data_IF_813982996273
#
_entry.id   IF_813982996273
#
_cell.length_a   1.000
_cell.length_b   1.000
_cell.length_c   1.000
_cell.angle_alpha   90.00
_cell.angle_beta   90.00
_cell.angle_gamma   90.00
#
_symmetry.space_group_name_H-M   'P 1'
#
loop_
_entity.id
_entity.type
_entity.pdbx_description
1 polymer ?
#
# COMPACT_ATOMS: atom_id res chain seq x y z
N UNK A 1 -8.43 2.87 -24.25
CA UNK A 1 -8.18 1.69 -22.98
C UNK A 1 -7.45 0.56 -23.69
N UNK A 2 -6.66 0.11 -22.69
CA UNK A 2 -5.27 -1.18 -23.57
C UNK A 2 -6.31 -2.14 -22.95
N UNK A 3 -5.96 -2.75 -23.97
CA UNK A 3 -6.42 -4.14 -23.78
C UNK A 3 -6.56 -5.26 -22.84
N UNK A 4 -7.47 -5.65 -22.17
CA UNK A 4 -7.01 -6.69 -21.07
C UNK A 4 -6.47 -8.00 -21.21
N UNK A 5 -5.11 -8.28 -20.68
CA UNK A 5 -4.88 -9.58 -21.14
C UNK A 5 -5.66 -10.46 -20.91
N UNK A 6 -6.61 -10.65 -20.17
CA UNK A 6 -7.27 -11.53 -19.59
C UNK A 6 -8.95 -10.87 -19.70
N UNK A 7 -10.23 -11.70 -19.89
CA UNK A 7 -11.08 -11.50 -19.66
C UNK A 7 -12.03 -11.71 -17.84
N UNK A 8 -12.86 -11.03 -17.50
CA UNK A 8 -13.24 -11.71 -16.25
C UNK A 8 -13.79 -12.35 -15.83
N UNK A 9 -14.36 -13.03 -17.31
CA UNK A 9 -15.17 -14.48 -17.49
C UNK A 9 -13.83 -15.37 -17.27
N UNK A 10 -12.99 -15.35 -18.05
CA UNK A 10 -11.92 -16.32 -17.57
C UNK A 10 -11.05 -16.24 -16.37
N UNK A 11 -10.72 -15.09 -15.92
CA UNK A 11 -10.41 -15.01 -14.17
C UNK A 11 -11.54 -15.86 -13.47
N UNK A 12 -13.04 -15.70 -13.81
CA UNK A 12 -13.43 -16.27 -13.10
C UNK A 12 -13.80 -18.06 -13.18
N UNK A 13 -13.39 -18.87 -14.01
CA UNK A 13 -13.33 -19.58 -14.24
C UNK A 13 -12.17 -20.46 -13.74
N UNK A 14 -10.90 -19.59 -13.99
CA UNK A 14 -9.37 -19.99 -13.24
C UNK A 14 -9.26 -19.58 -11.55
N UNK A 15 -10.40 -19.31 -10.77
CA UNK A 15 -10.98 -19.06 -9.64
C UNK A 15 -11.56 -20.66 -9.20
N UNK A 16 -12.73 -20.32 -9.68
CA UNK A 16 -13.65 -21.68 -9.31
C UNK A 16 -12.80 -22.62 -9.62
N UNK A 17 -12.33 -23.21 -10.69
CA UNK A 17 -11.67 -24.59 -10.85
C UNK A 17 -10.66 -24.44 -9.49
N UNK A 18 -9.79 -23.17 -9.57
CA UNK A 18 -9.05 -24.24 -8.22
C UNK A 18 -9.68 -23.39 -6.78
N UNK A 19 -10.81 -23.30 -6.61
CA UNK A 19 -11.88 -23.59 -5.40
C UNK A 19 -12.17 -24.49 -5.34
N UNK A 20 -12.59 -25.12 -6.44
CA UNK A 20 -13.09 -26.25 -6.42
C UNK A 20 -12.67 -27.55 -6.68
N UNK A 21 -11.31 -27.41 -6.98
CA UNK A 21 -10.31 -28.90 -7.18
C UNK A 21 -9.99 -28.83 -6.25
N UNK A 22 -9.36 -30.15 -6.22
CA UNK A 22 -7.83 -30.23 -4.82
C UNK A 22 -6.67 -30.46 -5.86
N UNK A 23 -6.58 -29.55 -7.21
CA UNK A 23 -5.82 -29.02 -7.49
C UNK A 23 -4.84 -27.47 -6.11
N UNK A 24 -3.45 -27.59 -5.71
CA UNK A 24 -3.00 -26.46 -5.49
C UNK A 24 -2.27 -25.95 -6.55
N UNK A 25 -2.35 -24.44 -6.34
CA UNK A 25 -2.09 -23.10 -7.18
C UNK A 25 -1.46 -23.39 -8.62
N UNK A 26 -0.28 -23.93 -8.92
CA UNK A 26 0.92 -24.81 -9.35
C UNK A 26 0.42 -25.70 -10.18
N UNK A 27 -0.89 -26.58 -10.04
CA UNK A 27 -1.43 -27.96 -10.82
C UNK A 27 -2.34 -26.78 -12.00
N UNK A 28 -3.16 -25.69 -11.21
CA UNK A 28 -4.19 -25.27 -12.05
C UNK A 28 -3.65 -24.13 -12.55
N UNK A 29 -2.52 -23.53 -12.71
CA UNK A 29 -1.46 -22.40 -13.02
C UNK A 29 -1.02 -23.07 -14.26
N UNK A 30 -0.69 -24.34 -14.32
CA UNK A 30 -0.18 -25.06 -15.45
C UNK A 30 -1.53 -25.64 -16.92
N UNK A 31 -2.75 -25.69 -15.93
CA UNK A 31 -3.52 -26.12 -16.69
C UNK A 31 -4.45 -24.68 -17.71
N UNK A 32 -3.83 -23.85 -17.10
CA UNK A 32 -4.93 -22.48 -17.80
C UNK A 32 -3.47 -21.62 -18.36
N UNK A 33 -2.60 -22.30 -18.60
CA UNK A 33 -0.44 -21.28 -19.22
C UNK A 33 -0.76 -20.19 -18.24
N UNK A 34 -1.12 -20.31 -16.85
CA UNK A 34 -0.77 -18.99 -16.00
C UNK A 34 0.88 -19.05 -14.98
N UNK A 35 0.81 -18.35 -14.75
CA UNK A 35 2.07 -18.21 -13.48
C UNK A 35 0.86 -18.20 -12.24
N UNK A 36 1.71 -19.34 -11.18
CA UNK A 36 0.72 -19.75 -9.77
C UNK A 36 1.13 -18.78 -9.10
N UNK A 37 1.75 -17.73 -9.08
CA UNK A 37 1.15 -16.37 -8.24
C UNK A 37 0.20 -15.60 -8.87
N UNK A 38 -0.18 -15.81 -9.80
CA UNK A 38 -1.36 -15.11 -10.76
C UNK A 38 -2.27 -15.81 -9.85
N UNK A 39 -2.55 -17.13 -10.11
CA UNK A 39 -3.80 -17.93 -9.64
C UNK A 39 -4.06 -17.60 -8.39
N UNK A 40 -3.07 -17.46 -7.44
CA UNK A 40 -3.25 -17.27 -5.97
C UNK A 40 -3.66 -15.74 -5.54
N UNK A 41 -3.24 -14.45 -6.44
CA UNK A 41 -3.70 -13.32 -6.58
C UNK A 41 -5.36 -13.05 -6.91
N UNK A 42 -5.87 -14.09 -7.73
CA UNK A 42 -7.02 -13.54 -8.35
C UNK A 42 -8.08 -14.38 -7.55
N UNK A 43 -7.75 -15.43 -6.60
CA UNK A 43 -8.29 -16.24 -5.76
C UNK A 43 -8.38 -15.36 -4.50
N UNK A 44 -7.24 -14.59 -3.74
CA UNK A 44 -7.66 -13.18 -2.91
C UNK A 44 -8.81 -11.73 -3.31
N UNK A 45 -8.22 -11.99 -3.93
CA UNK A 45 -9.56 -10.71 -4.83
C UNK A 45 -10.70 -11.73 -4.94
N UNK A 46 -10.85 -12.71 -5.39
CA UNK A 46 -12.67 -13.39 -5.12
C UNK A 46 -12.75 -13.60 -4.21
N UNK A 47 -12.12 -13.94 -3.04
CA UNK A 47 -12.64 -14.41 -1.85
C UNK A 47 -13.33 -12.53 -1.02
N UNK A 48 -11.75 -11.25 -1.58
CA UNK A 48 -12.21 -9.89 -0.69
C UNK A 48 -13.45 -9.15 -1.50
N UNK A 49 -13.68 -9.37 -2.80
CA UNK A 49 -14.68 -8.97 -3.44
C UNK A 49 -15.42 -9.57 -4.64
N UNK A 50 -15.61 -10.66 -4.87
CA UNK A 50 -16.20 -11.45 -5.89
C UNK A 50 -15.63 -10.90 -6.86
N UNK A 51 -16.68 -10.69 -8.22
CA UNK A 51 -16.44 -10.12 -9.50
C UNK A 51 -15.32 -8.96 -9.56
N UNK A 52 -16.02 -8.21 -8.41
CA UNK A 52 -15.55 -7.37 -8.59
C UNK A 52 -13.93 -6.56 -8.23
N UNK A 53 -13.63 -7.37 -7.55
CA UNK A 53 -12.14 -8.35 -7.70
C UNK A 53 -11.37 -7.96 -8.91
N UNK A 54 -12.39 -8.41 -10.01
CA UNK A 54 -11.16 -8.47 -11.36
C UNK A 54 -11.26 -7.15 -12.41
N UNK A 55 -12.41 -5.81 -11.36
CA UNK A 55 -12.25 -4.85 -12.59
C UNK A 55 -11.04 -3.77 -11.63
N UNK A 56 -10.04 -4.31 -10.86
CA UNK A 56 -9.59 -3.07 -10.38
C UNK A 56 -8.51 -1.99 -11.42
N UNK A 57 -8.51 -0.70 -11.09
CA UNK A 57 -8.11 0.02 -11.91
C UNK A 57 -6.42 0.44 -11.16
N UNK A 58 -5.58 0.28 -12.42
CA UNK A 58 -4.28 1.25 -11.81
C UNK A 58 -4.46 2.67 -11.18
N UNK A 59 -3.49 3.45 -10.13
CA UNK A 59 -3.98 4.45 -9.74
C UNK A 59 -2.87 4.79 -8.77
N UNK A 60 -2.70 6.47 -9.02
CA UNK A 60 -1.21 6.67 -8.06
C UNK A 60 -2.08 6.83 -6.65
N UNK A 61 -1.18 6.56 -5.65
CA UNK A 61 -1.06 6.40 -4.09
C UNK A 61 -0.43 7.81 -3.87
N UNK A 62 -0.98 8.06 -2.41
CA UNK A 62 -0.36 9.03 -1.62
C UNK A 62 0.98 7.78 -0.64
N UNK A 63 1.82 8.86 -0.11
CA UNK A 63 2.58 8.07 0.84
C UNK A 63 2.14 7.65 1.95
N UNK A 64 1.02 8.65 2.51
CA UNK A 64 0.19 7.92 3.56
C UNK A 64 -0.53 7.00 3.26
N UNK A 65 -0.78 6.72 2.30
CA UNK A 65 -2.04 5.42 1.85
C UNK A 65 -0.98 4.29 1.84
N UNK A 66 0.26 4.62 1.45
CA UNK A 66 1.05 2.92 1.44
C UNK A 66 1.63 2.92 2.59
N UNK A 67 2.00 3.96 3.23
CA UNK A 67 2.07 3.40 4.65
C UNK A 67 1.49 2.57 5.51
N UNK A 68 -0.15 3.26 5.55
CA UNK A 68 -1.33 2.22 6.51
C UNK A 68 -1.45 0.79 5.87
N UNK A 69 -0.93 0.49 4.30
CA UNK A 69 -1.18 -0.70 3.81
C UNK A 69 -0.21 -1.24 4.47
N UNK A 70 1.14 -1.05 4.31
CA UNK A 70 2.33 -1.63 4.87
C UNK A 70 1.98 -1.67 6.77
N UNK A 71 1.84 -0.68 7.39
CA UNK A 71 1.11 -0.98 8.93
C UNK A 71 0.35 -2.08 9.17
N UNK A 72 -1.00 -2.13 8.18
CA UNK A 72 -1.73 -2.89 8.31
C UNK A 72 -1.13 -4.19 8.13
N UNK A 73 -0.77 -4.82 7.08
CA UNK A 73 0.15 -5.99 6.75
C UNK A 73 0.73 -6.61 8.14
N UNK A 74 1.70 -5.43 8.89
CA UNK A 74 2.74 -5.80 10.20
C UNK A 74 1.41 -6.04 11.19
N UNK A 75 0.69 -5.35 11.09
CA UNK A 75 -0.54 -5.87 12.47
C UNK A 75 -1.27 -6.66 12.36
N UNK A 76 -1.36 -7.33 11.37
CA UNK A 76 -2.28 -8.38 11.10
C UNK A 76 -1.45 -9.62 10.56
N UNK A 77 -0.32 -9.60 10.68
CA UNK A 77 0.64 -10.93 9.93
C UNK A 77 -0.12 -10.76 8.70
N UNK A 78 -0.37 -10.77 7.59
CA UNK A 78 -1.03 -10.56 6.81
C UNK A 78 0.00 -10.33 5.21
N UNK A 79 0.28 -11.47 4.20
CA UNK A 79 1.15 -11.23 2.83
C UNK A 79 0.13 -10.29 1.94
N UNK A 80 1.38 -9.44 1.39
CA UNK A 80 0.79 -8.72 0.31
C UNK A 80 0.06 -8.94 -1.03
N UNK A 81 -0.37 -10.02 -1.02
CA UNK A 81 -1.36 -10.87 -1.80
C UNK A 81 -2.62 -10.29 -1.04
N UNK A 82 -2.93 -11.06 0.20
CA UNK A 82 -4.07 -10.63 0.86
C UNK A 82 -4.43 -8.82 1.30
N UNK A 83 -3.50 -8.28 1.02
CA UNK A 83 -3.36 -6.74 1.20
C UNK A 83 -3.96 -6.20 -0.13
N UNK A 84 -3.12 -6.54 -1.00
CA UNK A 84 -3.89 -6.26 -2.00
C UNK A 84 -5.53 -5.78 -2.66
N UNK A 85 -5.72 -7.58 -1.90
CA UNK A 85 -7.22 -7.50 -2.23
C UNK A 85 -7.72 -6.47 -1.65
N UNK A 86 -7.44 -7.03 -0.08
CA UNK A 86 -8.07 -5.93 1.04
C UNK A 86 -8.14 -4.23 0.51
N UNK A 87 -7.05 -3.80 -0.50
CA UNK A 87 -6.98 -2.46 -0.80
C UNK A 87 -7.42 -2.01 -1.98
N UNK A 88 -7.72 -2.92 -2.73
CA UNK A 88 -7.91 -2.95 -3.81
C UNK A 88 -6.60 -2.38 -5.00
N UNK A 89 -5.43 -3.16 -5.03
CA UNK A 89 -4.61 -2.75 -5.26
C UNK A 89 -4.42 -4.25 -6.45
N UNK A 90 -3.79 -3.84 -7.51
CA UNK A 90 -3.91 -4.53 -8.68
C UNK A 90 -3.01 -5.95 -8.85
N UNK A 91 -2.12 -5.28 -7.54
CA UNK A 91 -0.72 -6.30 -8.11
C UNK A 91 0.32 -6.35 -6.45
N UNK A 92 0.28 -7.45 -6.34
CA UNK A 92 1.29 -8.15 -4.90
C UNK A 92 2.79 -7.20 -4.83
N UNK A 93 3.18 -6.79 -5.95
CA UNK A 93 4.52 -6.45 -5.95
C UNK A 93 4.58 -5.35 -5.75
N UNK A 94 3.56 -4.65 -6.38
CA UNK A 94 3.27 -2.73 -5.99
C UNK A 94 3.71 -2.86 -4.63
N UNK A 95 2.96 -3.74 -3.75
CA UNK A 95 3.44 -3.49 -2.06
C UNK A 95 4.68 -3.85 -1.86
N UNK A 96 5.03 -5.21 -2.20
CA UNK A 96 6.21 -5.64 -1.82
C UNK A 96 7.51 -4.31 -2.34
N UNK A 97 7.37 -3.29 -3.33
CA UNK A 97 7.85 -2.45 -3.69
C UNK A 97 7.79 -1.21 -2.79
N UNK A 98 6.85 -1.36 -2.02
CA UNK A 98 6.81 -0.48 -1.35
C UNK A 98 7.43 -1.02 0.53
N UNK A 99 7.39 -1.81 0.59
CA UNK A 99 7.35 -2.66 2.11
C UNK A 99 9.12 -2.38 1.57
N UNK A 100 9.91 -2.83 0.23
CA UNK A 100 11.10 -2.31 0.00
C UNK A 100 11.42 -1.18 0.14
N UNK A 101 11.21 -0.08 -0.27
CA UNK A 101 10.93 1.62 0.11
C UNK A 101 11.30 1.87 1.45
N UNK A 102 10.32 1.34 2.21
CA UNK A 102 9.78 1.88 3.56
C UNK A 102 11.06 1.54 4.37
N UNK A 103 11.55 0.13 4.23
CA UNK A 103 12.63 -0.13 5.02
C UNK A 103 14.18 0.46 4.54
N UNK A 104 14.32 0.92 3.42
CA UNK A 104 14.97 2.24 2.72
C UNK A 104 15.49 3.34 3.55
N UNK A 105 14.02 3.87 3.39
CA UNK A 105 13.75 5.18 3.65
C UNK A 105 12.88 5.89 3.94
N UNK A 106 12.15 4.94 4.66
CA UNK A 106 11.06 5.18 5.78
C UNK A 106 9.78 5.94 4.94
N UNK A 107 8.61 6.76 5.34
CA UNK A 107 7.74 7.25 4.82
C UNK A 107 8.37 8.21 3.65
N UNK A 108 9.40 8.36 3.65
CA UNK A 108 9.63 9.65 2.32
C UNK A 108 10.03 9.00 1.59
N UNK A 109 10.98 7.79 1.42
CA UNK A 109 10.75 7.57 0.01
C UNK A 109 9.53 6.65 -0.48
N UNK A 110 8.36 6.65 0.07
CA UNK A 110 7.12 6.23 -0.33
C UNK A 110 6.65 7.55 -1.05
N UNK A 111 7.44 8.92 -1.52
CA UNK A 111 6.51 9.72 -1.86
C UNK A 111 6.69 9.29 -3.84
N UNK A 112 5.64 9.67 -4.44
CA UNK A 112 5.56 9.61 -6.04
C UNK A 112 6.94 10.64 -6.28
N UNK A 113 8.07 9.99 -6.62
CA UNK A 113 8.86 10.64 -7.65
C UNK A 113 8.26 11.23 -8.89
N UNK A 114 8.60 11.77 -9.56
CA UNK A 114 8.46 12.53 -10.44
C UNK A 114 8.66 11.31 -11.66
N UNK A 115 7.65 10.75 -12.58
CA UNK A 115 8.48 9.73 -13.63
C UNK A 115 8.91 10.94 -14.96
N UNK A 116 10.47 10.80 -15.34
CA UNK A 116 10.89 11.40 -16.39
C UNK A 116 12.51 11.20 -16.53
N UNK A 117 12.72 11.10 -17.16
CA UNK A 117 14.57 11.14 -17.90
C UNK A 117 14.84 12.38 -16.84
N UNK A 118 16.45 11.56 -15.80
CA UNK A 118 16.72 13.03 -15.27
C UNK A 118 17.09 13.92 -16.07
N UNK A 119 16.52 15.70 -16.34
CA UNK A 119 16.89 16.39 -17.31
C UNK A 119 18.64 16.65 -16.91
N UNK A 120 19.34 16.26 -18.50
CA UNK A 120 20.64 16.36 -18.94
C UNK A 120 20.72 17.75 -18.72
N UNK A 121 20.67 18.27 -17.65
CA UNK A 121 21.16 19.82 -16.70
C UNK A 121 22.97 19.39 -16.74
N UNK A 122 23.65 19.79 -17.33
CA UNK A 122 25.06 19.68 -16.73
C UNK A 122 25.26 21.26 -15.95
N UNK A 123 25.40 20.96 -15.16
CA UNK A 123 26.00 22.11 -13.76
C UNK A 123 24.96 21.24 -12.41
N UNK A 124 25.79 21.16 -11.46
CA UNK A 124 25.39 21.17 -10.18
C UNK A 124 24.90 22.45 -9.89
N UNK A 125 23.61 22.67 -9.30
CA UNK A 125 23.21 23.36 -8.27
C UNK A 125 22.78 22.59 -7.19
N UNK A 126 22.58 23.51 -5.80
CA UNK A 126 22.56 23.13 -4.55
C UNK A 126 20.82 22.28 -4.30
N UNK A 127 20.77 21.30 -3.35
CA UNK A 127 19.17 21.22 -3.01
C UNK A 127 18.22 22.27 -2.57
N UNK A 128 17.50 22.15 -3.06
CA UNK A 128 15.91 23.19 -3.11
C UNK A 128 15.15 22.40 -1.87
N UNK A 129 14.96 22.28 -0.25
CA UNK A 129 14.41 21.55 0.43
C UNK A 129 13.24 22.25 0.21
N UNK A 130 11.81 21.41 -0.29
CA UNK A 130 10.06 21.53 -0.11
C UNK A 130 10.03 21.52 1.45
N UNK A 131 9.54 22.95 1.86
CA UNK A 131 9.32 23.34 3.08
C UNK A 131 8.10 22.32 3.35
N UNK A 132 8.64 21.02 4.08
CA UNK A 132 7.99 20.94 5.52
C UNK A 132 8.34 22.10 6.88
N UNK A 133 7.51 22.63 7.66
CA UNK A 133 7.93 23.27 9.12
C UNK A 133 9.10 22.48 9.27
N UNK A 134 9.81 23.19 9.74
CA UNK A 134 11.34 23.24 10.42
C UNK A 134 10.90 22.00 11.14
N UNK A 135 11.69 21.36 10.80
CA UNK A 135 11.73 19.31 11.99
C UNK A 135 13.13 20.33 12.25
N UNK A 136 12.72 20.05 13.89
CA UNK A 136 14.21 20.67 15.02
C UNK A 136 15.04 19.51 14.22
N UNK A 137 16.20 20.36 14.47
CA UNK A 137 16.87 19.61 14.18
C UNK A 137 17.79 19.38 15.46
N UNK A 138 17.65 17.84 15.99
CA UNK A 138 18.33 16.85 17.55
C UNK A 138 19.10 16.62 17.13
N UNK A 139 19.91 16.87 18.73
CA UNK A 139 21.27 16.40 18.44
C UNK A 139 21.67 14.74 18.95
N UNK A 140 20.61 15.27 19.89
CA UNK A 140 20.76 13.19 20.59
C UNK A 140 19.27 12.69 19.63
N UNK A 141 19.09 11.67 19.53
CA UNK A 141 17.79 10.25 19.67
C UNK A 141 17.12 10.38 20.89
N UNK A 142 17.71 11.06 21.87
CA UNK A 142 16.93 11.04 23.14
C UNK A 142 16.41 12.17 23.29
N UNK A 143 16.53 12.89 22.63
CA UNK A 143 16.09 14.78 22.12
C UNK A 143 15.11 13.98 21.20
N UNK A 144 15.26 13.66 19.98
CA UNK A 144 13.94 13.42 19.17
C UNK A 144 13.12 12.65 19.68
N UNK A 145 13.42 11.45 20.54
CA UNK A 145 12.33 10.65 20.83
C UNK A 145 11.43 11.55 22.17
N UNK A 146 12.28 12.18 22.75
CA UNK A 146 11.41 12.99 23.77
C UNK A 146 10.25 14.15 23.27
N UNK A 147 10.63 14.82 22.04
CA UNK A 147 9.96 15.56 21.06
C UNK A 147 8.96 14.68 20.21
N UNK A 148 9.08 13.53 20.15
CA UNK A 148 8.23 12.96 19.79
C UNK A 148 6.81 12.26 20.27
N UNK A 149 7.35 11.89 21.78
CA UNK A 149 6.72 11.75 22.85
C UNK A 149 5.39 12.86 23.39
N UNK A 150 5.96 13.91 23.45
CA UNK A 150 5.21 15.38 23.74
C UNK A 150 4.47 15.79 22.63
N UNK A 151 4.84 15.20 21.28
CA UNK A 151 3.91 15.71 20.48
C UNK A 151 2.91 14.58 20.05
N UNK A 152 2.77 13.62 20.07
CA UNK A 152 2.14 12.34 20.33
C UNK A 152 1.07 12.56 21.84
N UNK A 153 1.38 12.85 22.74
CA UNK A 153 0.94 13.75 24.01
C UNK A 153 -0.35 14.70 23.51
N UNK A 154 0.15 15.34 22.77
CA UNK A 154 -0.41 16.76 22.15
C UNK A 154 -1.63 16.29 21.41
N UNK A 155 -1.65 15.28 20.58
CA UNK A 155 -2.20 14.74 19.55
C UNK A 155 -3.32 13.62 20.05
N UNK A 156 -3.09 13.04 21.34
CA UNK A 156 -4.38 12.68 21.94
C UNK A 156 -5.02 13.54 22.94
N UNK A 157 -4.45 14.34 23.65
CA UNK A 157 -5.23 15.49 24.11
C UNK A 157 -6.53 16.01 23.09
N UNK A 158 -5.29 16.18 21.85
CA UNK A 158 -6.97 16.87 20.72
C UNK A 158 -7.80 16.22 20.62
N UNK A 159 -7.59 14.88 20.41
CA UNK A 159 -8.16 14.21 20.07
C UNK A 159 -10.01 13.64 21.23
N UNK A 160 -9.25 13.60 22.48
CA UNK A 160 -10.04 14.02 23.78
C UNK A 160 -10.66 14.84 23.58
N UNK A 161 -10.46 16.07 23.36
CA UNK A 161 -11.44 17.59 23.48
C UNK A 161 -12.12 17.42 22.17
N UNK A 162 -11.93 16.76 21.11
CA UNK A 162 -12.65 16.57 19.74
C UNK A 162 -13.74 15.94 20.20
N UNK A 163 -14.19 14.61 20.69
CA UNK A 163 -14.21 13.79 21.68
C UNK A 163 -15.39 13.94 22.15
N UNK A 164 -15.17 14.93 23.39
CA UNK A 164 -15.77 15.45 24.31
C UNK A 164 -16.91 16.73 23.92
N UNK A 165 -15.82 17.45 22.64
CA UNK A 165 -17.04 18.19 22.02
C UNK A 165 -18.10 18.03 21.16
N UNK A 166 -18.16 16.90 20.85
CA UNK A 166 -18.54 15.61 19.48
C UNK A 166 -19.90 15.22 21.14
N UNK A 167 -19.60 14.54 21.89
CA UNK A 167 -20.41 14.50 22.76
C UNK A 167 -21.56 15.04 23.59
N UNK A 168 -20.76 16.36 23.80
CA UNK A 168 -21.41 17.20 24.36
C UNK A 168 -22.57 18.39 23.30
N UNK A 169 -22.63 18.05 21.95
CA UNK A 169 -23.22 18.47 20.77
C UNK A 169 -24.59 17.14 20.81
N UNK A 170 -24.42 16.24 21.06
CA UNK A 170 -25.19 15.01 21.16
C UNK A 170 -26.00 14.78 22.23
N UNK A 171 -25.81 15.65 23.34
CA UNK A 171 -26.80 15.93 24.71
C UNK A 171 -27.19 16.80 24.18
#
# INVERSE_FOLDING_TARGET
>A
MGKRKYTTEFKRQVVLHFLNSDDGARRTARLFGLDHGTVRLWTEHWKASGENGFTITTKKYSAAFKGSVLLWMQDNHQSSRKAAAKFNIATACTINRWARLYREGGIIALRNKPRGRPTMSGKKKHSAQEATAPYPEFRSIEEELEYLRAENAYLKKLRALIQEKQRKKRE
#
